data_IF_940817249490
#
_entry.id   IF_940817249490
#
_cell.length_a   1.000
_cell.length_b   1.000
_cell.length_c   1.000
_cell.angle_alpha   90.00
_cell.angle_beta   90.00
_cell.angle_gamma   90.00
#
_symmetry.space_group_name_H-M   'P 1'
#
loop_
_entity.id
_entity.type
_entity.pdbx_description
1 polymer ?
#
# COMPACT_ATOMS: atom_id res chain seq x y z
N UNK A 1 -17.57 8.81 38.56
CA UNK A 1 -16.94 9.81 38.01
C UNK A 1 -15.75 9.26 36.51
N UNK A 2 -15.14 7.92 37.09
CA UNK A 2 -14.44 6.99 36.32
C UNK A 2 -14.64 6.10 35.26
N UNK A 3 -16.12 5.43 35.85
CA UNK A 3 -16.73 4.26 35.39
C UNK A 3 -17.20 5.03 33.73
N UNK A 4 -17.57 6.28 33.81
CA UNK A 4 -18.31 7.01 33.22
C UNK A 4 -17.33 7.20 31.95
N UNK A 5 -16.16 7.48 32.03
CA UNK A 5 -14.60 8.17 31.14
C UNK A 5 -14.42 6.23 30.73
N UNK A 6 -14.45 5.44 31.13
CA UNK A 6 -14.41 4.34 30.65
C UNK A 6 -15.34 3.99 29.49
N UNK A 7 -16.53 4.56 29.05
CA UNK A 7 -17.29 4.24 28.64
C UNK A 7 -16.76 5.18 27.32
N UNK A 8 -16.69 6.18 27.45
CA UNK A 8 -16.15 7.42 26.52
C UNK A 8 -15.24 6.72 25.76
N UNK A 9 -13.83 6.80 26.14
CA UNK A 9 -12.90 5.97 25.64
C UNK A 9 -13.40 4.77 25.00
N UNK A 10 -14.12 3.94 25.44
CA UNK A 10 -14.63 2.64 24.45
C UNK A 10 -14.98 3.19 23.23
N UNK A 11 -15.99 3.84 23.66
CA UNK A 11 -17.09 4.93 22.30
C UNK A 11 -16.20 5.07 21.43
N UNK A 12 -15.70 6.17 21.78
CA UNK A 12 -14.40 6.82 21.08
C UNK A 12 -13.62 5.62 19.83
N UNK A 13 -13.34 4.43 20.54
CA UNK A 13 -12.11 3.93 19.67
C UNK A 13 -13.00 2.74 18.85
N UNK A 14 -14.49 2.43 19.39
CA UNK A 14 -15.10 1.62 18.50
C UNK A 14 -15.82 2.41 17.77
N UNK A 15 -15.46 4.16 17.22
CA UNK A 15 -16.44 5.11 16.31
C UNK A 15 -15.41 5.05 15.32
N UNK A 16 -13.87 4.63 15.99
CA UNK A 16 -13.14 5.28 14.66
C UNK A 16 -12.13 3.86 14.32
N UNK A 17 -12.72 2.41 15.07
CA UNK A 17 -12.14 1.43 14.12
C UNK A 17 -12.21 1.17 12.64
N UNK A 18 -14.13 1.48 12.93
CA UNK A 18 -14.68 1.04 11.45
C UNK A 18 -14.29 1.75 10.42
N UNK A 19 -14.20 3.16 10.37
CA UNK A 19 -13.48 3.79 9.50
C UNK A 19 -12.04 3.62 9.10
N UNK A 20 -11.23 3.47 10.38
CA UNK A 20 -9.81 3.06 10.05
C UNK A 20 -9.53 1.74 9.39
N UNK A 21 -10.06 0.69 9.32
CA UNK A 21 -10.62 -0.62 8.92
C UNK A 21 -11.07 -0.40 7.22
N UNK A 22 -11.69 0.16 7.14
CA UNK A 22 -12.14 1.04 5.65
C UNK A 22 -11.45 1.65 4.89
N UNK A 23 -10.57 2.56 5.47
CA UNK A 23 -9.79 3.75 4.63
C UNK A 23 -8.42 3.00 4.70
N UNK A 24 -8.24 1.87 5.68
CA UNK A 24 -7.22 1.36 5.09
C UNK A 24 -6.93 0.75 4.46
N UNK A 25 -7.87 -0.24 4.08
CA UNK A 25 -8.06 -0.66 2.36
C UNK A 25 -8.48 -0.27 1.66
N UNK A 26 -8.93 0.57 1.35
CA UNK A 26 -9.07 1.24 0.31
C UNK A 26 -7.84 2.28 0.03
N UNK A 27 -6.79 2.52 0.84
CA UNK A 27 -5.56 3.39 0.63
C UNK A 27 -4.39 2.07 0.24
N UNK A 28 -4.78 1.01 0.80
CA UNK A 28 -3.75 0.06 0.04
C UNK A 28 -4.15 -0.23 -1.38
N UNK A 29 -5.80 -0.49 -1.46
CA UNK A 29 -6.16 -0.20 -2.71
C UNK A 29 -5.25 0.37 -4.00
N UNK A 30 -5.82 1.53 -4.11
CA UNK A 30 -4.83 2.45 -4.61
C UNK A 30 -3.58 2.31 -4.44
N UNK A 31 -2.77 2.55 -3.26
CA UNK A 31 -1.50 2.19 -3.34
C UNK A 31 -0.61 0.35 -4.68
N UNK A 32 -1.58 -0.53 -4.42
CA UNK A 32 -1.23 -1.39 -4.93
C UNK A 32 -1.98 -0.76 -6.70
N UNK A 33 -2.61 -0.62 -6.83
CA UNK A 33 -2.99 -0.06 -8.07
C UNK A 33 -2.17 0.89 -8.66
N UNK A 34 -1.71 1.64 -7.85
CA UNK A 34 -0.99 2.59 -8.63
C UNK A 34 1.06 2.13 -8.69
N UNK A 35 0.98 0.72 -8.19
CA UNK A 35 1.83 0.47 -8.64
C UNK A 35 1.87 -0.74 -9.62
N UNK A 36 0.79 -1.85 -10.00
CA UNK A 36 0.48 -2.12 -11.07
C UNK A 36 0.69 -1.46 -12.22
N UNK A 37 -0.19 0.05 -12.32
CA UNK A 37 -0.42 0.43 -13.15
C UNK A 37 1.53 1.12 -13.88
N UNK A 38 2.35 1.32 -12.91
CA UNK A 38 3.83 1.52 -13.52
C UNK A 38 4.43 0.30 -13.74
N UNK A 39 4.35 -0.88 -13.32
CA UNK A 39 5.00 -2.03 -14.19
C UNK A 39 4.13 -3.01 -14.29
N UNK A 40 2.90 -2.40 -15.01
CA UNK A 40 1.91 -3.25 -16.29
C UNK A 40 2.49 -3.70 -17.70
N UNK A 41 3.50 -3.32 -17.76
CA UNK A 41 4.36 -3.52 -19.28
C UNK A 41 5.27 -4.63 -18.92
N UNK A 42 5.91 -4.51 -17.60
CA UNK A 42 6.80 -5.99 -17.49
C UNK A 42 5.89 -6.55 -17.00
N UNK A 43 4.71 -6.72 -16.31
CA UNK A 43 3.95 -7.77 -15.83
C UNK A 43 3.33 -8.45 -16.82
N UNK A 44 2.29 -7.72 -18.53
CA UNK A 44 1.50 -8.43 -18.84
C UNK A 44 2.26 -8.41 -20.48
N UNK A 45 2.04 -9.33 -20.85
CA UNK A 45 2.68 -9.77 -22.28
C UNK A 45 4.02 -10.71 -22.11
N UNK A 46 4.78 -10.86 -20.79
CA UNK A 46 5.95 -11.92 -20.62
C UNK A 46 4.91 -13.50 -20.42
N UNK A 47 3.37 -13.56 -20.42
CA UNK A 47 3.55 -15.04 -19.90
C UNK A 47 3.44 -15.63 -18.72
N UNK A 48 3.59 -15.21 -17.34
CA UNK A 48 3.94 -15.10 -16.13
C UNK A 48 2.83 -16.07 -15.72
N UNK A 49 3.51 -16.87 -14.99
CA UNK A 49 2.27 -17.83 -14.10
C UNK A 49 2.04 -16.40 -12.73
N UNK A 50 0.24 -17.12 -13.13
CA UNK A 50 -0.72 -16.54 -11.98
C UNK A 50 0.10 -16.37 -10.75
N UNK A 51 0.72 -17.55 -10.34
CA UNK A 51 0.80 -17.57 -8.75
C UNK A 51 2.21 -16.64 -8.81
N UNK A 52 3.11 -16.09 -9.60
CA UNK A 52 4.38 -15.25 -9.28
C UNK A 52 3.61 -14.24 -9.52
N UNK A 53 2.81 -13.44 -9.75
CA UNK A 53 1.80 -12.59 -9.98
C UNK A 53 1.24 -12.33 -8.63
N UNK A 54 0.55 -13.18 -8.02
CA UNK A 54 0.30 -13.17 -6.28
C UNK A 54 1.00 -13.26 -5.79
N UNK A 55 2.05 -13.62 -5.47
CA UNK A 55 3.18 -13.73 -4.85
C UNK A 55 4.13 -12.19 -5.03
N UNK A 56 4.75 -11.39 -6.09
CA UNK A 56 4.31 -10.41 -5.99
C UNK A 56 3.90 -9.33 -5.40
N UNK A 57 2.62 -9.08 -5.93
CA UNK A 57 1.53 -8.44 -5.18
C UNK A 57 1.52 -8.32 -3.81
N UNK A 58 1.79 -9.92 -2.88
CA UNK A 58 1.47 -10.24 -1.95
C UNK A 58 3.13 -9.14 -1.43
N UNK A 59 4.20 -9.56 -2.00
CA UNK A 59 5.30 -8.91 -1.41
C UNK A 59 5.31 -7.54 -1.07
N UNK A 60 4.89 -7.01 -2.39
CA UNK A 60 4.65 -5.05 -2.46
C UNK A 60 3.51 -4.93 -1.59
N UNK A 61 2.58 -5.25 -1.23
CA UNK A 61 1.41 -5.69 -0.44
C UNK A 61 2.12 -4.59 0.84
N UNK A 62 2.59 -5.70 1.67
CA UNK A 62 3.66 -5.90 2.61
C UNK A 62 4.68 -4.86 2.54
N UNK A 63 5.16 -4.22 1.30
CA UNK A 63 6.17 -2.91 1.37
C UNK A 63 5.42 -1.50 1.40
N UNK A 64 4.41 -1.78 1.08
CA UNK A 64 3.37 -0.38 1.04
C UNK A 64 2.33 -0.27 2.19
N UNK A 65 2.38 -1.17 3.27
CA UNK A 65 2.07 -1.11 4.30
C UNK A 65 2.44 0.58 5.45
N UNK A 66 3.68 0.64 5.21
CA UNK A 66 4.19 1.42 6.21
C UNK A 66 3.83 3.25 6.08
N UNK A 67 3.58 2.87 4.09
CA UNK A 67 3.06 4.39 3.55
C UNK A 67 1.29 4.38 4.02
N UNK A 68 0.82 3.04 3.54
CA UNK A 68 -0.63 3.21 3.66
C UNK A 68 -1.33 3.71 5.48
N UNK A 69 -0.57 3.13 6.03
CA UNK A 69 -1.00 3.03 7.37
C UNK A 69 -1.06 4.34 8.22
N UNK A 70 -0.37 5.59 8.00
CA UNK A 70 -0.17 7.42 7.76
C UNK A 70 -1.97 7.58 7.34
N UNK A 71 -2.10 7.28 6.07
CA UNK A 71 -3.16 7.84 5.87
C UNK A 71 -4.21 7.33 5.89
N UNK A 72 -4.43 5.86 6.34
CA UNK A 72 -5.77 5.43 6.93
C UNK A 72 -5.74 6.17 8.12
N UNK A 73 -4.66 6.81 8.89
CA UNK A 73 -4.87 7.20 10.37
C UNK A 73 -5.88 8.15 9.90
N UNK A 74 -5.04 9.24 9.02
CA UNK A 74 -5.52 10.72 8.52
C UNK A 74 -6.80 9.89 8.35
N UNK A 75 -7.09 9.36 7.38
CA UNK A 75 -8.66 9.88 6.92
C UNK A 75 -9.74 9.42 7.91
N UNK A 76 -9.24 8.53 8.79
CA UNK A 76 -10.43 7.60 9.78
C UNK A 76 -10.24 8.63 10.93
N UNK A 77 -8.93 9.35 11.18
CA UNK A 77 -9.67 10.53 11.98
C UNK A 77 -10.43 11.67 11.89
N UNK A 78 -10.47 12.06 10.51
CA UNK A 78 -11.25 13.09 10.06
C UNK A 78 -12.55 12.19 9.41
N UNK A 79 -12.82 11.27 9.42
CA UNK A 79 -14.56 10.56 9.26
C UNK A 79 -14.86 10.31 10.91
N UNK A 80 -13.89 10.26 11.90
CA UNK A 80 -14.88 10.11 13.04
C UNK A 80 -14.98 11.56 13.90
N UNK A 81 -14.30 12.08 13.82
CA UNK A 81 -13.93 13.34 14.06
C UNK A 81 -15.66 14.17 13.44
N UNK A 82 -15.20 14.13 12.24
CA UNK A 82 -16.17 14.70 11.07
C UNK A 82 -17.99 14.48 11.30
N UNK A 83 -18.21 12.72 11.80
CA UNK A 83 -19.20 12.28 12.24
C UNK A 83 -19.76 12.79 13.28
N UNK A 84 -18.89 12.79 14.61
CA UNK A 84 -19.15 13.08 15.76
C UNK A 84 -19.68 14.75 15.85
N UNK A 85 -18.58 15.77 14.58
CA UNK A 85 -19.28 16.82 14.54
C UNK A 85 -20.78 16.83 13.99
N UNK A 86 -21.28 16.32 12.92
CA UNK A 86 -22.56 16.34 12.23
C UNK A 86 -23.24 15.91 13.31
N UNK A 87 -23.29 14.97 13.58
CA UNK A 87 -24.03 14.38 14.77
C UNK A 87 -24.35 15.25 16.13
N UNK A 88 -24.10 16.50 16.06
CA UNK A 88 -23.56 17.40 17.12
C UNK A 88 -23.14 16.74 18.64
N UNK A 89 -22.63 15.23 18.50
CA UNK A 89 -21.96 14.62 19.73
C UNK A 89 -20.72 15.31 20.34
N UNK A 90 -19.84 16.09 19.40
CA UNK A 90 -18.67 15.89 19.77
C UNK A 90 -19.25 17.92 20.79
N UNK A 91 -20.01 18.62 20.14
CA UNK A 91 -20.82 19.74 20.86
C UNK A 91 -21.60 19.44 21.92
N UNK A 92 -22.38 18.51 22.32
CA UNK A 92 -22.73 18.41 23.52
C UNK A 92 -21.54 17.70 24.31
N UNK A 93 -20.17 17.02 24.17
CA UNK A 93 -19.66 16.62 24.88
C UNK A 93 -18.56 18.08 25.46
N UNK A 94 -18.69 18.85 24.40
CA UNK A 94 -17.87 20.02 25.24
C UNK A 94 -18.82 20.83 26.02
N UNK A 95 -19.88 21.25 26.03
CA UNK A 95 -21.53 21.59 26.59
C UNK A 95 -21.12 21.01 27.61
N UNK A 96 -21.06 19.74 28.38
CA UNK A 96 -20.72 19.22 29.43
C UNK A 96 -19.57 19.01 29.67
N UNK A 97 -18.91 20.20 29.63
CA UNK A 97 -17.73 20.37 30.23
C UNK A 97 -15.71 19.77 30.15
N UNK A 98 -16.31 18.17 28.56
CA UNK A 98 -15.50 17.85 28.91
C UNK A 98 -14.49 18.46 27.91
N UNK A 99 -13.25 18.25 27.98
CA UNK A 99 -11.93 18.75 27.42
C UNK A 99 -12.04 17.91 25.89
N UNK A 100 -12.06 18.73 24.84
CA UNK A 100 -11.27 17.75 23.53
C UNK A 100 -9.82 17.06 23.53
N UNK A 101 -8.71 17.35 24.56
CA UNK A 101 -8.07 16.88 24.30
C UNK A 101 -8.24 15.33 25.31
N UNK A 102 -9.23 15.46 26.21
CA UNK A 102 -9.65 14.31 26.88
C UNK A 102 -10.92 13.58 26.01
N UNK A 103 -11.59 14.12 24.84
CA UNK A 103 -12.06 13.38 23.70
C UNK A 103 -11.07 12.37 22.92
N UNK A 104 -10.03 13.28 22.25
CA UNK A 104 -8.96 12.60 21.43
C UNK A 104 -7.96 11.59 22.54
N UNK A 105 -7.43 11.08 23.79
CA UNK A 105 -6.98 10.45 24.47
C UNK A 105 -6.96 9.33 24.42
N UNK A 106 -7.97 8.36 24.18
CA UNK A 106 -8.19 7.09 23.77
C UNK A 106 -7.46 7.11 22.02
N UNK A 107 -7.76 8.14 21.35
CA UNK A 107 -6.92 7.94 19.84
C UNK A 107 -5.48 7.89 19.48
N UNK A 108 -5.22 8.84 20.85
CA UNK A 108 -3.82 9.47 20.39
C UNK A 108 -3.08 8.22 21.44
N UNK A 109 -3.73 7.03 22.13
CA UNK A 109 -2.79 5.97 22.63
C UNK A 109 -3.03 4.71 21.94
N UNK A 110 -3.76 4.81 20.99
CA UNK A 110 -3.98 3.86 19.58
C UNK A 110 -3.09 4.14 18.64
N UNK A 111 -2.94 5.33 18.29
CA UNK A 111 -1.77 5.92 17.30
C UNK A 111 -0.35 5.67 17.70
N UNK A 112 -0.20 5.99 18.93
CA UNK A 112 1.39 6.03 19.43
C UNK A 112 1.55 3.98 19.23
N UNK A 113 -0.36 3.47 19.25
CA UNK A 113 0.23 1.81 19.72
C UNK A 113 0.99 1.54 17.94
N UNK A 114 0.12 1.79 17.36
CA UNK A 114 0.26 1.94 15.92
C UNK A 114 1.71 2.30 15.05
N UNK A 115 2.23 3.21 15.85
CA UNK A 115 3.26 4.46 15.75
C UNK A 115 4.85 2.26 15.64
N UNK A 116 4.46 2.04 17.26
CA UNK A 116 4.84 1.08 17.52
C UNK A 116 5.11 -0.21 16.68
N UNK A 117 3.81 -0.39 16.65
CA UNK A 117 3.73 -1.63 15.99
C UNK A 117 4.18 -1.40 14.17
N UNK A 118 4.07 0.02 13.47
CA UNK A 118 4.25 0.36 12.33
C UNK A 118 6.12 -0.03 12.43
N UNK A 119 7.16 0.47 13.25
CA UNK A 119 8.51 0.31 13.86
C UNK A 119 8.69 -0.78 13.76
N UNK A 120 8.42 -1.86 14.65
CA UNK A 120 8.63 -3.52 14.45
C UNK A 120 8.80 -3.71 12.87
N UNK A 121 7.33 -3.84 12.31
CA UNK A 121 7.12 -3.99 11.02
C UNK A 121 8.10 -3.48 10.42
N UNK A 122 8.32 -2.11 10.45
CA UNK A 122 9.44 -1.70 9.01
C UNK A 122 10.79 -1.83 9.23
N UNK A 123 11.49 -2.77 10.51
CA UNK A 123 12.38 -3.00 11.03
C UNK A 123 13.08 -4.44 9.87
N UNK A 124 11.67 -5.32 10.65
CA UNK A 124 11.82 -6.83 10.75
C UNK A 124 11.33 -7.35 9.26
N UNK A 125 9.91 -6.98 9.21
CA UNK A 125 9.38 -7.34 7.56
C UNK A 125 9.82 -6.61 6.24
N UNK A 126 9.81 -5.48 6.70
CA UNK A 126 10.35 -4.67 5.48
C UNK A 126 11.55 -4.62 4.53
N UNK A 127 12.38 -5.29 4.89
CA UNK A 127 13.58 -5.92 4.51
C UNK A 127 13.14 -6.73 3.81
N UNK A 128 12.53 -7.99 4.32
CA UNK A 128 12.28 -9.46 3.86
C UNK A 128 11.71 -9.19 2.40
N UNK A 129 10.35 -8.11 3.04
CA UNK A 129 9.41 -8.12 1.52
C UNK A 129 10.44 -7.23 0.42
N UNK A 130 10.89 -6.33 0.64
CA UNK A 130 11.66 -5.59 -0.38
C UNK A 130 12.60 -6.04 -0.84
N UNK A 131 13.56 -6.86 -0.22
CA UNK A 131 14.08 -7.64 -1.55
C UNK A 131 13.49 -8.70 -1.85
N UNK A 132 12.47 -9.63 -1.29
CA UNK A 132 11.60 -10.62 -2.68
C UNK A 132 11.03 -10.06 -3.16
N UNK A 133 10.39 -8.69 -3.45
CA UNK A 133 9.44 -7.78 -4.44
C UNK A 133 11.31 -7.58 -5.12
N UNK A 134 11.92 -7.43 -5.08
CA UNK A 134 12.96 -6.68 -6.02
C UNK A 134 13.89 -7.64 -6.21
N UNK A 135 13.81 -8.85 -6.27
CA UNK A 135 14.27 -10.42 -6.72
C UNK A 135 13.61 -10.53 -7.93
N UNK A 136 12.20 -10.93 -7.47
CA UNK A 136 10.95 -11.21 -8.28
C UNK A 136 10.98 -10.02 -9.32
N UNK A 137 11.27 -8.98 -9.08
CA UNK A 137 10.90 -8.02 -10.21
C UNK A 137 12.22 -8.04 -11.24
N UNK A 138 13.35 -7.85 -10.63
CA UNK A 138 14.57 -8.40 -11.54
C UNK A 138 14.51 -9.39 -12.53
N UNK A 139 14.14 -10.55 -11.56
CA UNK A 139 13.36 -11.50 -12.61
C UNK A 139 12.88 -11.99 -13.72
N UNK A 140 11.68 -11.08 -13.04
CA UNK A 140 10.32 -10.62 -14.58
C UNK A 140 10.99 -10.11 -15.77
N UNK A 141 11.89 -8.96 -15.23
CA UNK A 141 12.50 -8.05 -16.46
C UNK A 141 13.84 -8.88 -17.13
N UNK A 142 14.22 -10.03 -16.19
CA UNK A 142 15.30 -10.92 -17.02
C UNK A 142 14.80 -12.16 -17.85
N UNK A 143 13.56 -12.25 -17.83
CA UNK A 143 12.88 -13.96 -18.20
C UNK A 143 13.16 -13.12 -19.60
N UNK A 144 12.71 -12.51 -19.77
CA UNK A 144 12.38 -12.23 -21.86
C UNK A 144 12.78 -11.14 -22.43
N UNK A 145 14.59 -10.45 -22.20
CA UNK A 145 14.76 -9.62 -23.22
C UNK A 145 14.62 -10.14 -24.38
N UNK A 146 14.03 -11.20 -25.41
CA UNK A 146 13.86 -11.26 -26.35
C UNK A 146 12.64 -11.41 -26.68
N UNK A 147 11.86 -10.71 -26.01
CA UNK A 147 10.32 -10.20 -26.51
C UNK A 147 10.20 -8.31 -26.62
N UNK A 148 11.71 -7.64 -26.33
CA UNK A 148 11.94 -6.76 -26.57
C UNK A 148 12.64 -6.29 -28.02
N UNK A 149 12.20 -7.17 -28.65
CA UNK A 149 12.41 -7.04 -29.78
C UNK A 149 11.72 -7.07 -31.03
N UNK A 150 11.64 -5.22 -30.95
CA UNK A 150 10.29 -5.12 -31.88
C UNK A 150 11.27 -5.35 -33.46
N UNK A 151 10.37 -5.68 -34.69
CA UNK A 151 10.79 -5.56 -35.55
C UNK A 151 11.07 -4.74 -36.28
N UNK A 152 12.01 -4.13 -36.87
CA UNK A 152 12.79 -2.89 -37.77
C UNK A 152 12.87 -1.43 -36.26
N UNK A 153 12.79 -2.04 -34.66
CA UNK A 153 13.86 -0.93 -34.48
C UNK A 153 15.29 -0.92 -33.30
N UNK A 154 15.57 0.15 -33.69
CA UNK A 154 17.07 -0.18 -33.36
C UNK A 154 17.13 -0.46 -31.80
N UNK A 155 17.93 -1.23 -31.34
CA UNK A 155 18.35 -1.27 -29.65
C UNK A 155 19.84 -1.26 -29.64
N UNK A 156 19.72 -0.13 -28.61
CA UNK A 156 21.08 -0.18 -28.14
C UNK A 156 21.27 0.07 -26.51
N UNK A 157 20.72 -1.31 -26.08
CA UNK A 157 20.78 -2.10 -24.81
C UNK A 157 22.19 -2.37 -24.35
N UNK A 158 23.20 -2.66 -25.56
CA UNK A 158 24.83 -2.75 -25.68
C UNK A 158 25.32 -1.67 -25.42
N UNK A 159 26.33 -1.21 -24.90
CA UNK A 159 27.15 -0.15 -25.10
C UNK A 159 28.20 -0.57 -26.29
N UNK A 160 28.38 0.57 -27.38
CA UNK A 160 28.88 0.33 -28.25
C UNK A 160 28.48 -0.68 -29.03
N UNK A 161 26.79 -1.57 -29.26
CA UNK A 161 26.86 -2.10 -30.25
C UNK A 161 25.06 -1.68 -30.94
N UNK A 162 24.81 -1.40 -31.90
CA UNK A 162 23.36 -0.99 -32.14
C UNK A 162 22.38 -2.12 -33.47
N UNK A 163 21.74 -2.96 -32.73
CA UNK A 163 21.12 -4.32 -33.64
C UNK A 163 19.76 -3.63 -33.86
N UNK A 164 19.87 -3.94 -34.77
CA UNK A 164 18.58 -4.24 -35.87
C UNK A 164 18.06 -5.28 -36.47
N UNK A 165 17.08 -5.83 -35.95
CA UNK A 165 16.46 -6.83 -36.24
C UNK A 165 15.22 -6.71 -37.09
N UNK A 166 15.66 -7.51 -38.71
CA UNK A 166 14.80 -7.05 -40.13
C UNK A 166 13.41 -7.66 -39.84
N UNK A 167 13.18 -9.21 -39.49
CA UNK A 167 12.39 -9.93 -39.29
C UNK A 167 12.42 -10.82 -38.08
N UNK A 168 11.70 -11.44 -37.38
CA UNK A 168 11.34 -12.64 -36.50
C UNK A 168 10.40 -13.84 -36.98
N UNK A 169 11.31 -15.15 -37.36
CA UNK A 169 10.45 -16.52 -38.07
C UNK A 169 10.47 -16.95 -36.50
N UNK A 170 9.10 -16.63 -36.52
CA UNK A 170 8.09 -16.71 -35.67
C UNK A 170 7.80 -18.48 -34.87
N UNK A 171 8.19 -19.49 -36.07
CA UNK A 171 8.35 -21.07 -36.27
C UNK A 171 9.67 -21.57 -35.88
N UNK A 172 11.20 -20.75 -36.07
CA UNK A 172 12.25 -20.92 -35.72
C UNK A 172 12.77 -20.70 -34.62
N UNK A 173 12.48 -19.55 -34.40
CA UNK A 173 13.08 -18.53 -33.34
C UNK A 173 14.58 -18.44 -33.63
N UNK A 174 14.87 -18.06 -35.14
CA UNK A 174 16.55 -17.87 -35.89
C UNK A 174 15.93 -16.21 -36.10
N UNK A 175 16.89 -15.50 -35.41
CA UNK A 175 17.11 -14.00 -36.24
C UNK A 175 17.82 -14.21 -37.57
#
# INVERSE_FOLDING_TARGET
>A
KVLKMKKLHLYMLKSFVGPFVATFFISMFVLIMQFLWRYIDDLVGKGLDGDVIIHLLSYVALTLVPMGLPLAVLLASIMTFGSLGENYELTALKAAGISLYRIMQPLIFLIILFTIAAFFFSNNVLPYANLKASTLLYDIKKQKPELSLKEGVFINDIEGYSIKVDKIDKKTGMM
#
